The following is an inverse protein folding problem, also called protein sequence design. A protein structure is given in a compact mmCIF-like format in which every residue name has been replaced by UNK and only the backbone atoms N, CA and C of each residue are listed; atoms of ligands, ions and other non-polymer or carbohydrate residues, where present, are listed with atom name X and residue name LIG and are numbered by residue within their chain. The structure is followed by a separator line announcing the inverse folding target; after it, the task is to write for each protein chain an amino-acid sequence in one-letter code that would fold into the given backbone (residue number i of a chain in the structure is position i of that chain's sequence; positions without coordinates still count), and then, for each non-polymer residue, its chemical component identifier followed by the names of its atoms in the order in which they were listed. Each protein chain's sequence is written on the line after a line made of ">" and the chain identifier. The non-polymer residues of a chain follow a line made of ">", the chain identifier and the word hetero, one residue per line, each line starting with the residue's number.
data_IF_418387223052
#
_entry.id   IF_418387223052
#
_cell.length_a   1.000
_cell.length_b   1.000
_cell.length_c   1.000
_cell.angle_alpha   90.00
_cell.angle_beta   90.00
_cell.angle_gamma   90.00
#
_symmetry.space_group_name_H-M   'P 1'
#
loop_
_entity.id
_entity.type
_entity.pdbx_description
1 polymer ?
#
# COMPACT_ATOMS: atom_id res chain seq x y z
N UNK A 1 -40.15 -15.47 10.97
CA UNK A 1 -40.88 -14.02 10.44
C UNK A 1 -40.03 -13.27 10.84
N UNK A 2 -39.18 -12.37 9.97
CA UNK A 2 -38.34 -11.69 9.65
C UNK A 2 -37.67 -10.36 9.74
N UNK A 3 -37.16 -9.54 9.70
CA UNK A 3 -36.43 -7.79 9.54
C UNK A 3 -35.42 -7.47 9.47
N UNK A 4 -34.72 -7.27 9.52
CA UNK A 4 -33.97 -6.39 8.15
C UNK A 4 -33.46 -4.91 9.25
N UNK A 5 -32.17 -4.28 8.39
CA UNK A 5 -31.75 -3.02 8.81
C UNK A 5 -32.32 -1.92 7.99
N UNK A 6 -32.67 -0.61 8.45
CA UNK A 6 -32.42 0.39 7.72
C UNK A 6 -30.84 0.80 7.31
N UNK A 7 -31.10 0.98 5.85
CA UNK A 7 -29.76 1.42 4.90
C UNK A 7 -29.99 2.75 5.04
N UNK A 8 -29.01 3.59 4.82
CA UNK A 8 -28.87 5.30 4.85
C UNK A 8 -29.02 5.36 3.07
N UNK A 9 -29.73 5.58 2.64
CA UNK A 9 -30.16 6.85 1.53
C UNK A 9 -29.35 7.83 1.29
N UNK A 10 -28.47 7.06 0.24
CA UNK A 10 -27.47 8.04 -0.65
C UNK A 10 -28.27 8.72 -2.03
N UNK A 11 -28.73 10.31 -2.40
CA UNK A 11 -29.13 10.49 -3.26
C UNK A 11 -27.94 10.48 -4.40
N UNK A 12 -28.26 10.05 -5.41
CA UNK A 12 -27.17 10.40 -6.72
C UNK A 12 -27.55 11.88 -7.11
N UNK A 13 -27.04 12.68 -7.52
CA UNK A 13 -26.83 12.77 -9.14
C UNK A 13 -26.96 12.89 -10.60
N UNK A 14 -27.34 13.00 -11.56
CA UNK A 14 -26.90 12.29 -13.03
C UNK A 14 -25.99 12.19 -13.40
N UNK A 15 -25.89 11.02 -14.17
CA UNK A 15 -25.03 10.67 -15.05
C UNK A 15 -24.86 11.74 -16.64
N UNK A 16 -24.05 12.74 -16.83
CA UNK A 16 -23.42 13.43 -18.06
C UNK A 16 -22.59 12.42 -18.97
N UNK A 17 -22.83 11.63 -19.71
CA UNK A 17 -22.50 10.99 -20.82
C UNK A 17 -20.63 11.47 -21.44
N UNK A 18 -19.90 11.54 -21.33
CA UNK A 18 -18.90 11.77 -22.50
C UNK A 18 -18.08 10.79 -23.17
N UNK A 19 -17.74 10.47 -24.21
CA UNK A 19 -16.50 10.13 -24.60
C UNK A 19 -15.89 8.47 -24.61
N UNK A 20 -16.09 7.45 -25.51
CA UNK A 20 -14.96 6.38 -25.77
C UNK A 20 -13.22 6.74 -25.86
N UNK A 21 -12.30 6.75 -25.57
CA UNK A 21 -11.20 6.84 -25.72
C UNK A 21 -10.54 5.49 -24.66
N UNK A 22 -10.63 4.17 -24.88
CA UNK A 22 -9.68 4.19 -25.84
C UNK A 22 -8.08 4.06 -25.18
N UNK A 23 -7.78 3.22 -24.53
CA UNK A 23 -6.12 2.86 -24.45
C UNK A 23 -5.65 3.86 -24.26
N UNK A 24 -5.28 4.48 -22.68
CA UNK A 24 -3.85 5.50 -22.64
C UNK A 24 -3.99 5.61 -21.42
N UNK A 25 -4.06 5.02 -20.19
CA UNK A 25 -4.27 4.78 -18.90
C UNK A 25 -2.94 4.05 -18.30
N UNK A 26 -2.72 2.51 -18.98
CA UNK A 26 -1.98 1.61 -18.70
C UNK A 26 -0.49 2.53 -18.77
N UNK A 27 0.34 3.37 -19.52
CA UNK A 27 1.18 3.66 -19.32
C UNK A 27 1.81 4.92 -18.58
N UNK A 28 0.68 5.66 -18.22
CA UNK A 28 0.96 7.09 -17.42
C UNK A 28 1.09 6.17 -15.75
N UNK A 29 0.36 4.99 -15.29
CA UNK A 29 0.65 4.23 -14.46
C UNK A 29 1.66 3.40 -14.17
N UNK A 30 2.44 3.02 -15.31
CA UNK A 30 3.85 2.68 -15.08
C UNK A 30 5.13 3.90 -15.38
N UNK A 31 4.84 4.51 -16.16
CA UNK A 31 5.59 6.00 -15.82
C UNK A 31 5.69 6.38 -14.68
N UNK A 32 4.50 6.47 -13.30
CA UNK A 32 4.45 6.97 -12.40
C UNK A 32 4.78 5.98 -11.57
N UNK A 33 4.88 4.44 -11.73
CA UNK A 33 5.59 2.97 -11.15
C UNK A 33 6.60 3.99 -10.83
N UNK A 34 7.29 4.00 -12.06
CA UNK A 34 8.51 4.13 -12.51
C UNK A 34 9.47 4.70 -12.09
N UNK A 35 8.74 6.06 -12.17
CA UNK A 35 9.27 7.67 -11.53
C UNK A 35 9.08 7.52 -9.72
N UNK A 36 8.43 6.90 -9.58
CA UNK A 36 7.91 6.75 -8.15
C UNK A 36 9.59 5.24 -7.44
N UNK A 37 9.74 4.46 -8.30
CA UNK A 37 10.20 3.69 -8.26
C UNK A 37 12.10 4.16 -8.60
N UNK A 38 12.36 5.52 -9.23
CA UNK A 38 13.48 6.19 -9.16
C UNK A 38 13.45 7.26 -7.87
N UNK A 39 12.31 7.73 -7.57
CA UNK A 39 12.65 8.30 -6.34
C UNK A 39 12.83 7.68 -5.27
N UNK A 40 12.19 5.98 -5.51
CA UNK A 40 12.73 5.44 -4.30
C UNK A 40 14.46 4.72 -4.03
N UNK A 41 14.90 4.99 -4.91
CA UNK A 41 16.19 5.31 -4.64
C UNK A 41 17.24 5.76 -3.73
N UNK A 42 16.02 7.42 -3.75
CA UNK A 42 16.76 8.71 -2.57
C UNK A 42 15.73 8.08 -1.37
N UNK A 43 15.17 7.20 -1.27
CA UNK A 43 14.07 7.38 -0.21
C UNK A 43 14.27 7.21 1.53
N UNK A 44 14.84 7.54 2.33
CA UNK A 44 15.65 7.37 3.78
C UNK A 44 14.44 6.09 4.60
N UNK A 45 13.21 6.43 4.66
CA UNK A 45 12.44 4.85 5.19
C UNK A 45 11.76 3.99 3.93
N UNK A 46 11.13 3.31 4.06
CA UNK A 46 10.48 2.08 3.38
C UNK A 46 10.10 1.01 4.13
N UNK A 47 8.70 0.89 4.10
CA UNK A 47 8.00 -0.31 4.94
C UNK A 47 7.26 -0.93 3.50
N UNK A 48 7.94 -2.34 3.54
CA UNK A 48 7.43 -3.11 2.79
C UNK A 48 6.64 -4.90 3.30
N UNK A 49 5.48 -4.70 2.21
CA UNK A 49 5.29 -5.28 3.16
C UNK A 49 5.46 -7.08 1.69
N UNK A 50 5.87 -7.93 2.24
CA UNK A 50 6.46 -9.27 1.33
C UNK A 50 5.51 -10.37 1.09
N UNK A 51 5.14 -11.02 0.14
CA UNK A 51 4.36 -12.35 0.45
C UNK A 51 4.47 -13.29 1.20
N UNK A 52 3.30 -14.41 1.84
CA UNK A 52 3.45 -15.24 2.67
C UNK A 52 4.53 -16.20 2.98
N UNK A 53 5.50 -16.46 1.92
CA UNK A 53 6.37 -17.16 1.93
C UNK A 53 7.45 -16.13 2.21
N UNK A 54 7.44 -14.60 1.98
CA UNK A 54 8.75 -13.85 2.75
C UNK A 54 9.53 -14.07 1.07
N UNK A 55 9.38 -14.00 0.30
CA UNK A 55 10.25 -14.59 -0.79
C UNK A 55 10.62 -13.16 -1.80
N UNK A 56 9.64 -12.05 -2.19
CA UNK A 56 9.19 -11.21 -2.95
C UNK A 56 8.37 -9.64 -1.99
N UNK A 57 9.11 -8.67 -2.29
CA UNK A 57 7.98 -7.48 -1.87
C UNK A 57 6.60 -7.96 -3.02
N UNK A 58 5.50 -8.21 -2.05
CA UNK A 58 4.27 -7.54 -2.62
C UNK A 58 3.76 -6.43 -2.69
N UNK A 59 3.83 -5.50 -1.79
CA UNK A 59 3.99 -4.28 -1.63
C UNK A 59 4.53 -3.47 -0.93
N UNK A 60 4.81 -1.78 -1.29
CA UNK A 60 5.17 -1.12 -0.18
C UNK A 60 4.33 -0.58 0.03
N UNK A 61 4.11 -0.12 1.24
CA UNK A 61 2.98 0.32 2.33
C UNK A 61 3.40 1.68 2.44
N UNK A 62 4.77 2.21 3.03
CA UNK A 62 4.87 3.50 2.85
C UNK A 62 6.53 3.57 2.78
N UNK A 63 6.57 5.15 2.14
CA UNK A 63 7.61 5.72 1.81
C UNK A 63 7.59 7.14 2.55
N UNK A 64 9.63 7.40 3.33
CA UNK A 64 9.16 8.72 3.91
C UNK A 64 10.60 9.11 4.47
N UNK A 65 10.92 10.46 4.54
CA UNK A 65 12.56 10.78 4.76
C UNK A 65 12.80 10.68 6.21
N UNK A 66 11.88 10.86 6.84
CA UNK A 66 11.84 10.83 8.53
C UNK A 66 11.65 9.31 8.89
N UNK A 67 12.35 9.22 10.02
CA UNK A 67 12.71 7.67 10.68
C UNK A 67 11.45 8.00 11.76
N UNK A 68 10.69 8.58 12.25
CA UNK A 68 9.36 8.61 13.03
C UNK A 68 7.86 7.86 12.34
N UNK A 69 7.88 8.58 11.26
CA UNK A 69 6.79 8.45 10.14
C UNK A 69 7.10 6.84 9.77
N UNK A 70 7.86 6.47 9.16
CA UNK A 70 8.53 5.01 8.64
C UNK A 70 8.05 3.97 10.08
N UNK A 71 8.78 4.44 11.17
CA UNK A 71 8.42 3.46 12.38
C UNK A 71 7.02 3.48 12.46
N UNK A 72 6.17 5.05 12.72
CA UNK A 72 5.04 5.09 13.08
C UNK A 72 4.17 4.14 11.68
N UNK A 73 4.16 4.19 10.38
CA UNK A 73 3.55 3.33 9.56
C UNK A 73 4.10 1.84 9.44
N UNK A 74 5.24 1.10 10.15
CA UNK A 74 5.74 -0.21 10.16
C UNK A 74 4.54 -0.67 11.38
N UNK A 75 4.40 0.28 12.73
CA UNK A 75 3.67 -0.48 13.60
C UNK A 75 2.29 -0.39 13.12
N UNK A 76 1.95 0.24 12.53
CA UNK A 76 0.50 0.50 11.90
C UNK A 76 0.30 -0.77 10.84
N UNK A 77 1.36 -0.99 10.35
CA UNK A 77 1.36 -2.84 9.41
C UNK A 77 1.63 -3.76 10.20
N UNK A 78 2.01 -3.79 11.20
CA UNK A 78 2.57 -4.91 12.29
C UNK A 78 0.76 -5.06 12.70
N UNK A 79 -0.29 -4.33 12.74
CA UNK A 79 -1.04 -4.49 13.30
C UNK A 79 -2.75 -4.94 12.42
N UNK A 80 -2.34 -4.27 11.26
CA UNK A 80 -3.06 -4.65 10.19
C UNK A 80 -2.94 -5.84 9.29
N UNK A 81 -1.26 -6.58 9.29
CA UNK A 81 -1.05 -7.81 8.74
C UNK A 81 0.17 -8.29 9.67
N UNK A 82 -0.86 -8.31 10.63
CA UNK A 82 -0.11 -9.55 11.93
C UNK A 82 0.16 -10.87 11.51
N UNK A 83 0.23 -11.68 10.57
CA UNK A 83 0.71 -13.10 10.23
C UNK A 83 1.88 -12.49 8.55
N UNK A 84 1.79 -11.32 8.24
CA UNK A 84 2.67 -11.39 7.04
C UNK A 84 4.40 -11.02 7.79
N UNK A 85 4.86 -11.16 6.33
CA UNK A 85 6.67 -10.68 6.87
C UNK A 85 6.65 -9.02 6.51
N UNK A 86 6.96 -8.37 6.89
CA UNK A 86 6.81 -6.56 7.44
C UNK A 86 8.58 -6.48 7.32
N UNK A 87 8.86 -5.41 6.56
CA UNK A 87 10.23 -5.06 6.62
C UNK A 87 10.23 -3.20 6.26
N UNK A 88 11.20 -2.75 7.32
CA UNK A 88 11.27 -1.09 7.39
C UNK A 88 12.94 -1.10 7.02
N UNK A 89 13.13 -0.87 5.91
CA UNK A 89 14.19 -0.58 5.30
C UNK A 89 14.66 0.72 5.20
N UNK A 90 16.12 1.10 5.09
CA UNK A 90 16.72 2.43 5.10
C UNK A 90 17.81 2.52 4.30
N UNK A 91 17.53 2.97 2.85
CA UNK A 91 18.36 3.17 1.72
C UNK A 91 19.07 1.96 1.62
N UNK A 92 19.69 1.31 2.34
CA UNK A 92 19.66 0.00 1.49
C UNK A 92 19.56 -1.51 2.86
N UNK A 93 19.52 -0.80 4.12
CA UNK A 93 20.07 -1.73 4.98
C UNK A 93 18.33 -1.88 5.92
N UNK A 94 17.95 -3.53 6.52
CA UNK A 94 17.24 -3.73 7.17
C UNK A 94 17.19 -3.10 8.43
N UNK A 95 16.54 -2.04 8.90
CA UNK A 95 16.26 -1.49 10.20
C UNK A 95 15.33 -2.77 10.79
N UNK A 96 14.40 -2.71 10.18
CA UNK A 96 13.26 -3.75 11.53
C UNK A 96 13.11 -4.60 10.64
N UNK A 97 12.48 -5.86 10.96
CA UNK A 97 11.41 -7.00 10.35
C UNK A 97 10.61 -7.75 11.10
N UNK A 98 9.71 -7.73 10.96
CA UNK A 98 8.23 -8.23 11.59
C UNK A 98 8.15 -9.56 10.79
N UNK A 99 8.06 -10.68 11.29
CA UNK A 99 7.79 -12.00 11.43
C UNK A 99 6.69 -11.83 12.33
N UNK A 100 5.41 -11.99 11.61
CA UNK A 100 3.89 -12.42 12.26
C UNK A 100 4.16 -13.92 12.39
N UNK A 101 4.42 -14.24 13.68
CA UNK A 101 4.80 -16.09 14.15
C UNK A 101 3.46 -16.48 13.55
N UNK A 102 3.29 -17.05 12.20
CA UNK A 102 2.79 -18.60 12.40
C UNK A 102 2.56 -19.40 13.11
N UNK A 103 1.58 -19.18 14.14
CA UNK A 103 1.63 -20.15 15.41
C UNK A 103 0.17 -20.61 15.17
#
# INVERSE_FOLDING_TARGET
>A
MPARAPRAAFVAPPALRLAAGDDDDADRLDDLSRRRADERDELVYVVELWDEAGRAVEQVLAITVNSSIGFAAYFAATREHPNRYLTLRHKNAIVSRWNGRKN
#
